data_IF_024431986468
#
_entry.id   IF_024431986468
#
_cell.length_a   1.000
_cell.length_b   1.000
_cell.length_c   1.000
_cell.angle_alpha   90.00
_cell.angle_beta   90.00
_cell.angle_gamma   90.00
#
_symmetry.space_group_name_H-M   'P 1'
#
loop_
_entity.id
_entity.type
_entity.pdbx_description
1 polymer ?
#
# COMPACT_ATOMS: atom_id res chain seq x y z
N UNK A 1 -14.96 15.42 7.56
CA UNK A 1 -14.54 14.82 6.68
C UNK A 1 -12.96 14.79 6.38
N UNK A 2 -12.35 13.62 6.42
CA UNK A 2 -10.86 13.92 5.87
C UNK A 2 -10.55 13.74 4.44
N UNK A 3 -9.63 14.68 4.68
CA UNK A 3 -9.28 15.23 2.55
C UNK A 3 -7.94 14.44 2.80
N UNK A 4 -7.94 13.83 1.58
CA UNK A 4 -7.03 12.71 1.04
C UNK A 4 -6.73 13.23 -0.51
N UNK A 5 -5.49 13.08 -0.26
CA UNK A 5 -4.55 13.54 -1.47
C UNK A 5 -4.16 11.98 -2.46
N UNK A 6 -4.98 11.51 -3.43
CA UNK A 6 -4.56 10.31 -3.51
C UNK A 6 -3.72 10.58 -5.32
N UNK A 7 -2.54 10.13 -5.30
CA UNK A 7 -1.29 10.19 -5.97
C UNK A 7 -1.79 9.40 -7.17
N UNK A 8 -2.26 10.08 -8.30
CA UNK A 8 -2.39 9.77 -9.94
C UNK A 8 -1.18 9.46 -10.31
N UNK A 9 -0.72 8.12 -10.01
CA UNK A 9 0.48 7.29 -10.16
C UNK A 9 0.15 6.68 -11.21
N UNK A 10 -1.01 6.89 -12.41
CA UNK A 10 -1.68 6.20 -13.47
C UNK A 10 -1.60 4.70 -12.80
N UNK A 11 -2.75 3.93 -13.61
CA UNK A 11 -3.20 2.58 -14.20
C UNK A 11 -4.64 2.80 -13.73
N UNK A 12 -4.99 1.19 -13.42
CA UNK A 12 -6.91 1.29 -13.78
C UNK A 12 -7.23 1.25 -12.13
N UNK A 13 -6.30 1.36 -11.90
CA UNK A 13 -7.22 1.34 -10.42
C UNK A 13 -8.06 2.01 -9.42
N UNK A 14 -6.99 3.39 -9.86
CA UNK A 14 -7.60 5.18 -9.36
C UNK A 14 -9.02 4.87 -9.31
N UNK A 15 -9.43 4.88 -9.85
CA UNK A 15 -11.47 5.27 -9.74
C UNK A 15 -12.24 4.54 -8.48
N UNK A 16 -11.26 2.86 -8.07
CA UNK A 16 -12.37 2.13 -7.41
C UNK A 16 -11.46 2.36 -6.46
N UNK A 17 -9.85 2.78 -6.02
CA UNK A 17 -9.93 3.35 -4.86
C UNK A 17 -10.28 4.61 -4.72
N UNK A 18 -10.81 5.76 -5.16
CA UNK A 18 -11.45 6.71 -5.12
C UNK A 18 -12.90 6.18 -4.98
N UNK A 19 -13.20 5.86 -5.17
CA UNK A 19 -14.70 5.72 -5.54
C UNK A 19 -15.25 5.06 -3.86
N UNK A 20 -13.92 3.87 -2.99
CA UNK A 20 -14.25 3.58 -1.82
C UNK A 20 -13.75 4.10 -0.86
N UNK A 21 -13.04 5.33 -0.93
CA UNK A 21 -12.39 6.25 0.52
C UNK A 21 -13.59 7.47 0.14
N UNK A 22 -14.83 7.73 -1.17
CA UNK A 22 -16.30 8.69 -0.93
C UNK A 22 -16.74 8.05 -0.49
N UNK A 23 -17.24 7.17 -0.82
CA UNK A 23 -18.18 6.13 0.56
C UNK A 23 -17.90 5.91 1.88
N UNK A 24 -16.55 6.05 1.72
CA UNK A 24 -16.37 6.01 3.63
C UNK A 24 -16.35 7.82 3.96
N UNK A 25 -17.30 8.58 3.07
CA UNK A 25 -17.01 10.43 3.30
C UNK A 25 -16.25 10.72 3.20
N UNK A 26 -14.72 10.17 2.79
CA UNK A 26 -13.51 11.33 2.33
C UNK A 26 -13.40 12.25 1.24
N UNK A 27 -13.33 13.07 1.15
CA UNK A 27 -13.00 14.18 0.13
C UNK A 27 -11.71 13.59 -0.62
N UNK A 28 -11.85 13.09 -1.69
CA UNK A 28 -10.34 13.07 -2.25
C UNK A 28 -10.12 13.97 -3.70
N UNK A 29 -9.04 14.88 -2.92
CA UNK A 29 -8.18 15.38 -4.68
C UNK A 29 -7.15 14.51 -5.55
N UNK A 30 -7.24 13.88 -7.11
CA UNK A 30 -6.61 13.53 -7.53
C UNK A 30 -5.10 14.81 -7.28
N UNK A 31 -3.64 13.99 -7.35
CA UNK A 31 -2.48 14.63 -7.48
C UNK A 31 -1.79 14.20 -8.22
N UNK A 32 -1.11 15.49 -9.27
CA UNK A 32 -0.32 14.86 -10.34
C UNK A 32 1.08 15.81 -9.93
N UNK A 33 1.55 16.29 -9.15
CA UNK A 33 2.33 17.04 -8.66
C UNK A 33 2.79 17.35 -7.80
N UNK A 34 4.06 17.98 -6.98
CA UNK A 34 3.99 18.46 -5.66
C UNK A 34 3.45 19.41 -5.22
N UNK A 35 2.96 20.22 -5.62
CA UNK A 35 1.88 21.13 -5.49
C UNK A 35 0.45 20.41 -4.83
N UNK A 36 0.27 19.91 -5.81
CA UNK A 36 -1.11 18.91 -5.37
C UNK A 36 -1.01 18.59 -4.04
N UNK A 37 0.09 17.95 -2.86
CA UNK A 37 0.16 17.95 -1.76
C UNK A 37 0.02 18.47 -0.67
N UNK A 38 0.02 20.12 -0.92
CA UNK A 38 -0.09 21.37 -0.29
C UNK A 38 -1.84 21.11 0.54
N UNK A 39 -1.36 20.93 1.88
CA UNK A 39 -2.47 20.96 3.01
C UNK A 39 -3.40 19.72 2.98
N UNK A 40 -3.01 18.90 2.59
CA UNK A 40 -3.63 17.37 2.29
C UNK A 40 -3.52 16.59 3.87
N UNK A 41 -4.49 16.51 4.67
CA UNK A 41 -4.18 15.37 5.88
C UNK A 41 -3.64 14.38 6.00
N UNK A 42 -3.55 13.35 4.59
CA UNK A 42 -3.54 12.55 4.39
C UNK A 42 -3.33 11.96 3.11
N UNK A 43 -2.10 10.77 2.64
CA UNK A 43 -1.73 10.72 1.12
C UNK A 43 -2.18 9.21 0.88
N UNK A 44 -2.65 8.86 -0.23
CA UNK A 44 -2.92 7.45 -0.92
C UNK A 44 -1.80 7.46 -2.09
N UNK A 45 -0.78 6.24 -1.81
CA UNK A 45 -0.04 6.10 -3.41
C UNK A 45 -1.15 4.76 -3.46
N UNK A 46 -1.54 4.75 -4.79
CA UNK A 46 -1.71 3.81 -5.45
C UNK A 46 -1.07 2.92 -6.29
N UNK A 47 -1.35 1.74 -6.65
CA UNK A 47 -0.24 1.55 -7.60
C UNK A 47 -0.94 -0.04 -8.34
N UNK A 48 -0.47 -0.14 -9.61
CA UNK A 48 -0.32 -1.20 -10.60
C UNK A 48 0.53 -1.19 -11.64
N UNK A 49 0.63 -2.18 -11.66
CA UNK A 49 1.68 -2.62 -13.14
C UNK A 49 3.19 -2.86 -12.13
N UNK A 50 4.29 -1.83 -12.67
CA UNK A 50 5.33 -2.44 -12.30
C UNK A 50 6.70 -1.35 -11.23
N UNK A 51 7.43 -1.51 -10.70
CA UNK A 51 8.09 -0.81 -10.36
C UNK A 51 9.32 1.00 -10.66
N UNK A 52 10.04 -0.10 -11.52
CA UNK A 52 10.62 0.54 -12.60
C UNK A 52 9.85 1.76 -13.57
N UNK A 53 8.50 1.01 -14.15
CA UNK A 53 7.44 2.15 -14.61
C UNK A 53 6.72 3.13 -13.39
N UNK A 54 6.83 2.80 -12.38
CA UNK A 54 6.22 3.28 -10.93
C UNK A 54 6.89 4.67 -10.43
N UNK A 55 8.20 4.37 -10.14
CA UNK A 55 9.42 5.04 -10.10
C UNK A 55 9.59 6.19 -11.30
N UNK A 56 9.89 6.27 -12.41
CA UNK A 56 10.23 6.68 -13.52
C UNK A 56 9.00 8.03 -13.61
N UNK A 57 7.47 7.34 -13.01
CA UNK A 57 6.42 8.53 -13.07
C UNK A 57 6.51 9.39 -12.03
N UNK A 58 6.85 8.74 -10.74
CA UNK A 58 6.85 9.78 -9.03
C UNK A 58 8.18 10.66 -9.59
N UNK A 59 9.41 10.25 -10.23
CA UNK A 59 10.33 10.92 -11.22
C UNK A 59 9.76 12.12 -11.78
N UNK A 60 8.40 11.57 -13.17
CA UNK A 60 8.60 12.80 -13.98
C UNK A 60 7.64 13.47 -13.42
N UNK A 61 6.60 13.27 -11.99
CA UNK A 61 5.64 14.53 -11.20
C UNK A 61 6.64 15.48 -10.32
N UNK A 62 7.70 14.96 -10.17
CA UNK A 62 8.24 15.62 -9.05
C UNK A 62 7.81 15.17 -7.24
N UNK A 63 7.76 13.87 -7.25
CA UNK A 63 6.66 13.20 -6.38
C UNK A 63 7.75 12.65 -5.20
N UNK A 64 9.20 12.31 -5.63
CA UNK A 64 10.06 11.61 -5.21
C UNK A 64 10.39 12.07 -3.55
N UNK A 65 10.74 13.63 -3.88
CA UNK A 65 11.39 14.28 -2.35
C UNK A 65 10.52 14.54 -1.67
N UNK A 66 8.82 15.28 -2.54
CA UNK A 66 7.83 15.61 -1.03
C UNK A 66 7.51 14.47 -0.65
N UNK A 67 7.56 12.89 -1.10
CA UNK A 67 6.75 11.50 -0.28
C UNK A 67 7.34 11.64 0.56
N UNK A 68 9.13 12.02 0.35
CA UNK A 68 10.18 11.31 1.09
C UNK A 68 9.82 12.24 2.38
N UNK A 69 9.47 13.51 2.55
CA UNK A 69 9.36 14.95 3.22
C UNK A 69 7.89 14.56 4.20
N UNK A 70 7.43 14.10 3.36
CA UNK A 70 5.71 14.11 3.89
C UNK A 70 5.42 13.84 5.10
N UNK A 71 4.84 14.85 5.90
CA UNK A 71 4.69 14.73 7.25
C UNK A 71 3.48 14.28 7.82
N UNK A 72 2.57 14.14 7.10
CA UNK A 72 0.91 13.65 7.05
C UNK A 72 1.22 12.13 6.81
N UNK A 73 -0.19 11.37 7.15
CA UNK A 73 -0.16 9.66 7.13
C UNK A 73 0.19 9.46 5.63
N UNK A 74 0.98 8.38 5.08
CA UNK A 74 0.70 8.00 3.70
C UNK A 74 0.73 6.59 3.64
N UNK A 75 -0.43 6.02 3.01
CA UNK A 75 -0.55 4.28 2.68
C UNK A 75 -0.68 4.39 1.35
N UNK A 76 0.45 3.33 1.27
CA UNK A 76 0.61 2.72 -0.08
C UNK A 76 -0.05 1.26 -0.14
N UNK A 77 -0.87 1.57 -1.36
CA UNK A 77 -1.51 0.59 -1.96
C UNK A 77 -0.93 -0.58 -3.30
N UNK A 78 -0.66 -2.03 -3.09
CA UNK A 78 -0.16 -2.80 -3.75
C UNK A 78 1.21 -2.69 -4.02
N UNK A 79 1.57 -2.19 -5.19
CA UNK A 79 2.41 -1.60 -6.00
C UNK A 79 2.84 -0.47 -5.30
N UNK A 80 2.11 0.67 -4.86
CA UNK A 80 2.12 1.88 -3.77
C UNK A 80 2.73 1.09 -2.51
N UNK A 81 2.84 0.13 -2.06
CA UNK A 81 3.05 -0.32 -0.80
C UNK A 81 4.58 -0.79 -0.78
N UNK A 82 4.94 -1.43 -2.25
CA UNK A 82 6.20 -1.96 -2.55
C UNK A 82 7.18 -0.67 -2.80
N UNK A 83 6.58 0.57 -3.57
CA UNK A 83 7.43 1.79 -3.36
C UNK A 83 7.86 2.21 -2.44
N UNK A 84 7.52 1.89 -1.12
CA UNK A 84 7.63 2.80 0.28
C UNK A 84 9.14 2.06 0.86
N UNK A 85 9.25 0.65 0.31
CA UNK A 85 10.17 0.21 0.58
C UNK A 85 11.89 0.63 -0.09
N UNK A 86 12.93 0.14 0.13
CA UNK A 86 14.27 0.70 -0.39
C UNK A 86 14.62 0.36 -1.64
N UNK A 87 14.23 -0.83 -1.85
CA UNK A 87 14.71 -1.00 -3.36
C UNK A 87 13.42 -2.19 -3.82
N UNK A 88 13.45 -2.68 -4.96
CA UNK A 88 12.64 -3.64 -5.60
C UNK A 88 13.64 -4.54 -6.79
N UNK A 89 13.77 -5.47 -6.68
CA UNK A 89 14.24 -6.10 -7.29
C UNK A 89 13.90 -6.67 -8.93
N UNK A 90 12.06 -6.41 -8.84
CA UNK A 90 11.51 -5.46 -10.63
C UNK A 90 12.32 -4.33 -11.08
N UNK A 91 12.93 -4.51 -11.85
CA UNK A 91 14.35 -4.00 -12.82
C UNK A 91 15.04 -3.63 -11.89
N UNK A 92 15.55 -4.00 -10.53
CA UNK A 92 16.67 -3.78 -9.74
C UNK A 92 16.68 -2.42 -9.48
N UNK A 93 15.77 -1.96 -9.36
CA UNK A 93 15.44 0.21 -9.01
C UNK A 93 15.23 0.22 -7.33
N UNK A 94 16.09 1.36 -7.22
CA UNK A 94 15.89 2.15 -5.42
C UNK A 94 14.50 3.08 -6.10
N UNK A 95 13.55 2.70 -4.56
CA UNK A 95 12.14 3.17 -4.69
C UNK A 95 12.45 4.52 -3.51
N UNK A 96 11.30 4.68 -2.58
CA UNK A 96 11.20 6.00 -1.99
C UNK A 96 12.09 6.14 -0.52
N UNK A 97 12.46 4.80 -0.55
CA UNK A 97 13.47 4.56 0.97
C UNK A 97 12.95 4.76 2.37
N UNK A 98 11.35 4.76 2.59
CA UNK A 98 10.38 5.52 3.31
C UNK A 98 10.61 4.00 4.73
N UNK A 99 10.66 2.76 4.41
CA UNK A 99 10.60 1.76 5.18
C UNK A 99 11.57 0.53 4.44
N UNK A 100 12.62 0.18 5.53
CA UNK A 100 13.85 -0.73 5.27
C UNK A 100 13.10 -2.52 4.67
N UNK A 101 14.25 -2.55 3.64
CA UNK A 101 13.93 -4.00 2.58
C UNK A 101 13.80 -3.66 1.52
N UNK A 102 14.33 -5.14 1.05
CA UNK A 102 14.09 -5.11 -0.90
C UNK A 102 12.60 -6.42 -0.85
N UNK A 103 12.00 -5.53 -2.10
CA UNK A 103 10.69 -6.62 -2.83
C UNK A 103 11.23 -7.08 -3.51
N UNK A 104 10.73 -8.14 -3.10
CA UNK A 104 11.48 -9.57 -4.11
C UNK A 104 10.99 -10.24 -4.52
N UNK A 105 11.13 -11.26 -6.06
CA UNK A 105 9.71 -11.97 -6.77
C UNK A 105 9.48 -12.95 -5.67
N UNK A 106 7.69 -13.70 -5.96
CA UNK A 106 7.73 -14.90 -5.18
C UNK A 106 7.95 -15.58 -6.34
N UNK A 107 8.42 -16.99 -5.40
CA UNK A 107 9.06 -18.56 -6.19
C UNK A 107 8.14 -19.34 -6.10
N UNK A 108 7.89 -19.59 -7.59
CA UNK A 108 6.97 -21.21 -7.44
C UNK A 108 7.10 -21.78 -6.92
N UNK A 109 6.56 -22.96 -6.48
CA UNK A 109 6.74 -24.28 -5.94
C UNK A 109 5.77 -24.96 -6.66
N UNK A 110 5.72 -26.58 -5.81
CA UNK A 110 4.62 -27.24 -6.27
C UNK A 110 3.25 -26.84 -5.29
N UNK A 111 2.28 -26.65 -5.66
CA UNK A 111 1.46 -26.05 -5.67
C UNK A 111 1.11 -24.27 -5.30
N UNK A 112 1.88 -24.05 -5.68
CA UNK A 112 2.78 -22.35 -5.70
C UNK A 112 2.52 -21.39 -6.85
N UNK A 113 1.22 -21.07 -7.10
CA UNK A 113 1.50 -19.89 -8.59
C UNK A 113 1.71 -18.98 -8.12
N UNK A 114 2.00 -18.27 -9.39
CA UNK A 114 2.97 -16.61 -9.38
C UNK A 114 2.49 -16.19 -10.39
N UNK A 115 1.26 -15.29 -10.47
CA UNK A 115 1.14 -14.17 -9.57
C UNK A 115 0.62 -14.96 -8.22
N UNK A 116 0.65 -14.38 -6.93
CA UNK A 116 -0.48 -14.93 -5.76
C UNK A 116 -1.35 -13.72 -6.51
N UNK A 117 -2.76 -14.84 -6.50
CA UNK A 117 -3.75 -13.68 -7.03
C UNK A 117 -4.76 -14.41 -6.36
N UNK A 118 -5.86 -14.01 -6.05
CA UNK A 118 -7.00 -14.30 -5.27
C UNK A 118 -7.14 -13.90 -3.85
N UNK A 119 -8.34 -14.54 -3.11
CA UNK A 119 -8.44 -14.07 -1.87
C UNK A 119 -7.43 -15.06 -0.88
N UNK A 120 -6.90 -14.44 0.37
CA UNK A 120 -6.30 -15.26 1.05
C UNK A 120 -6.12 -14.79 2.32
N UNK A 121 -5.81 -15.05 3.38
CA UNK A 121 -6.02 -14.91 4.89
C UNK A 121 -4.71 -13.88 5.93
N UNK A 122 -4.99 -13.19 6.00
CA UNK A 122 -3.93 -12.28 6.91
C UNK A 122 -3.87 -12.75 8.30
N UNK A 123 -2.46 -12.53 8.72
CA UNK A 123 -1.76 -13.33 9.57
C UNK A 123 -1.48 -12.06 10.81
N UNK A 124 -2.26 -11.39 11.92
CA UNK A 124 -2.15 -10.63 12.59
C UNK A 124 -0.97 -10.71 13.71
N UNK A 125 0.51 -10.08 13.86
CA UNK A 125 1.25 -10.60 13.94
C UNK A 125 2.03 -9.53 15.16
N UNK A 126 1.08 -8.04 14.83
CA UNK A 126 0.73 -7.12 16.41
C UNK A 126 -0.31 -5.87 15.86
N UNK A 127 -0.72 -5.54 17.26
CA UNK A 127 -1.48 -4.27 16.64
C UNK A 127 -0.75 -3.24 16.08
N UNK A 128 -2.27 -2.47 15.30
CA UNK A 128 -1.81 -1.40 14.29
C UNK A 128 -3.25 -0.98 14.36
N UNK A 129 -2.71 0.19 13.58
CA UNK A 129 -4.11 1.70 13.23
C UNK A 129 -5.05 0.43 12.41
N UNK A 130 -4.48 -0.01 10.97
CA UNK A 130 -4.54 -0.30 10.14
C UNK A 130 -6.08 -1.69 10.57
N UNK A 131 -5.46 -2.51 11.25
CA UNK A 131 -5.91 -3.88 11.62
C UNK A 131 -7.25 -3.56 13.16
N UNK A 132 -7.31 -2.31 13.16
CA UNK A 132 -8.56 -1.85 14.31
C UNK A 132 -9.55 -2.40 13.87
N UNK A 133 -10.77 -3.24 14.74
CA UNK A 133 -11.60 -3.82 14.44
C UNK A 133 -11.57 -5.61 13.11
N UNK A 134 -10.73 -5.69 12.42
CA UNK A 134 -10.39 -6.58 11.47
C UNK A 134 -10.32 -8.01 12.54
N UNK A 135 -11.34 -9.01 11.41
CA UNK A 135 -11.28 -10.22 12.27
C UNK A 135 -9.73 -11.30 12.23
N UNK A 136 -9.51 -11.67 13.02
CA UNK A 136 -8.20 -12.73 13.36
C UNK A 136 -8.26 -13.24 12.04
N UNK A 137 -9.53 -13.80 11.53
CA UNK A 137 -9.34 -14.92 10.25
C UNK A 137 -10.08 -14.02 8.60
N UNK A 138 -9.56 -12.59 9.09
CA UNK A 138 -10.11 -11.84 7.52
C UNK A 138 -9.34 -12.39 7.00
N UNK A 139 -9.95 -11.99 5.67
CA UNK A 139 -8.93 -12.71 4.03
C UNK A 139 -9.65 -11.34 3.47
N UNK A 140 -8.12 -10.75 2.39
CA UNK A 140 -7.83 -9.77 1.29
C UNK A 140 -7.71 -10.74 0.13
N UNK A 141 -7.70 -9.57 -1.13
CA UNK A 141 -7.91 -10.08 -2.46
C UNK A 141 -6.71 -9.40 -2.84
N UNK A 142 -5.32 -10.61 -3.09
CA UNK A 142 -4.19 -10.14 -3.62
C UNK A 142 -4.12 -10.38 -5.09
N UNK A 143 -3.59 -9.74 -5.96
CA UNK A 143 -2.40 -9.70 -7.17
C UNK A 143 -1.39 -9.33 -7.71
N UNK A 144 -0.23 -9.88 -7.01
CA UNK A 144 1.15 -9.68 -7.63
C UNK A 144 1.94 -10.34 -7.46
N UNK A 145 3.06 -10.60 -8.38
CA UNK A 145 4.62 -11.32 -8.13
C UNK A 145 5.35 -10.99 -7.77
N UNK A 146 5.66 -9.60 -6.95
CA UNK A 146 6.70 -9.55 -5.86
C UNK A 146 6.10 -9.19 -5.03
N UNK A 147 6.64 -9.56 -3.65
CA UNK A 147 6.57 -9.27 -2.06
C UNK A 147 7.63 -8.57 -1.17
N UNK A 148 7.40 -7.98 -0.27
CA UNK A 148 8.48 -7.27 0.90
C UNK A 148 8.65 -8.77 1.70
N UNK A 149 9.99 -8.94 2.27
CA UNK A 149 9.97 -10.03 3.33
C UNK A 149 9.46 -9.25 4.61
N UNK A 150 9.26 -10.47 5.55
CA UNK A 150 9.33 -10.15 6.98
C UNK A 150 9.96 -8.81 7.74
N UNK A 151 9.73 -7.70 8.07
CA UNK A 151 10.57 -6.69 8.86
C UNK A 151 10.00 -6.77 10.51
N UNK A 152 11.08 -5.64 11.18
CA UNK A 152 10.49 -5.30 12.33
C UNK A 152 8.59 -4.25 12.13
N UNK A 153 8.61 -4.19 11.39
CA UNK A 153 7.17 -2.85 10.65
C UNK A 153 6.45 -3.70 10.04
N UNK A 154 6.63 -5.08 9.69
CA UNK A 154 4.97 -6.46 9.42
C UNK A 154 4.91 -6.09 10.39
N UNK A 155 3.19 -5.98 10.29
CA UNK A 155 1.76 -5.71 11.20
C UNK A 155 1.09 -7.03 11.22
N UNK A 156 0.85 -7.33 9.54
CA UNK A 156 0.52 -8.67 9.01
C UNK A 156 0.64 -9.31 7.83
N UNK A 157 1.29 -10.39 8.17
CA UNK A 157 1.50 -11.47 7.00
C UNK A 157 0.66 -11.86 6.47
N UNK A 158 0.95 -12.71 5.16
CA UNK A 158 0.53 -13.53 4.40
C UNK A 158 0.95 -14.74 3.91
N UNK A 159 0.69 -15.72 3.91
CA UNK A 159 1.65 -16.98 3.18
C UNK A 159 1.37 -17.66 1.87
N UNK A 160 2.18 -17.45 1.15
CA UNK A 160 1.80 -17.69 -0.05
C UNK A 160 2.74 -18.70 -1.13
N UNK A 161 3.43 -19.89 -0.05
CA UNK A 161 4.49 -20.61 -0.36
C UNK A 161 6.13 -19.93 0.61
N UNK A 162 5.86 -19.28 1.43
CA UNK A 162 6.58 -18.50 2.16
C UNK A 162 5.99 -17.26 2.60
N UNK A 163 6.24 -16.96 3.64
CA UNK A 163 5.45 -15.66 4.84
C UNK A 163 6.34 -14.58 3.75
N UNK A 164 5.25 -13.53 3.48
CA UNK A 164 5.28 -12.02 3.04
C UNK A 164 4.77 -11.23 4.03
N UNK A 165 5.54 -9.76 3.64
CA UNK A 165 4.23 -8.74 4.54
C UNK A 165 2.99 -8.14 3.55
N UNK A 166 1.82 -8.85 4.50
CA UNK A 166 0.63 -8.34 3.91
C UNK A 166 0.35 -6.70 4.14
N UNK A 167 0.51 -6.51 5.68
CA UNK A 167 0.51 -5.26 5.70
C UNK A 167 1.70 -4.48 7.10
N UNK A 168 2.39 -3.33 6.46
CA UNK A 168 3.24 -2.59 7.37
C UNK A 168 3.05 -1.37 7.41
N UNK A 169 3.64 -0.83 8.66
CA UNK A 169 3.20 0.14 9.85
C UNK A 169 4.87 0.39 10.32
N UNK A 170 5.10 1.99 9.30
CA UNK A 170 6.26 2.51 10.32
C UNK A 170 5.58 3.78 10.27
N UNK A 171 5.67 4.34 12.27
CA UNK A 171 4.82 6.08 12.05
C UNK A 171 4.28 6.28 11.21
N UNK A 172 4.29 7.03 11.00
CA UNK A 172 2.80 7.51 9.66
C UNK A 172 3.07 6.99 8.48
N UNK A 173 3.95 5.84 7.99
CA UNK A 173 3.80 5.74 6.80
C UNK A 173 3.17 3.89 6.86
N UNK A 174 2.03 3.28 6.05
CA UNK A 174 1.41 2.43 5.64
C UNK A 174 1.53 1.41 4.75
N UNK A 175 1.02 0.37 4.22
CA UNK A 175 1.10 -0.33 3.44
C UNK A 175 0.52 -1.53 3.67
N UNK A 176 -0.80 -1.77 2.51
CA UNK A 176 -1.26 -2.97 2.36
C UNK A 176 -0.98 -3.50 1.25
N UNK A 177 -0.71 -4.86 0.73
CA UNK A 177 0.53 -5.97 0.01
C UNK A 177 -1.31 -6.17 -1.65
N UNK A 178 -2.19 -6.11 -0.47
CA UNK A 178 -3.94 -6.70 -1.21
C UNK A 178 -4.34 -5.20 -1.49
N UNK A 179 -5.96 -5.22 -2.27
CA UNK A 179 -6.33 -4.17 -2.82
C UNK A 179 -7.48 -4.03 -1.46
N UNK A 180 -6.99 -3.22 -0.74
CA UNK A 180 -8.48 -2.62 0.18
C UNK A 180 -9.67 -2.29 -0.27
N UNK A 181 -9.60 -1.65 -1.48
CA UNK A 181 -10.92 -1.52 -2.46
C UNK A 181 -11.69 -2.43 -2.82
N UNK A 182 -10.73 -3.37 -2.47
CA UNK A 182 -11.17 -4.78 -3.76
C UNK A 182 -11.83 -6.15 -2.82
N UNK A 183 -11.75 -5.74 -1.34
CA UNK A 183 -11.30 -6.62 -0.54
C UNK A 183 -12.62 -6.90 0.57
N UNK A 184 -13.75 -6.27 0.00
CA UNK A 184 -14.88 -5.98 0.75
C UNK A 184 -15.09 -5.62 2.07
N UNK A 185 -15.75 -5.93 3.22
CA UNK A 185 -15.34 -5.58 4.80
C UNK A 185 -14.07 -5.35 5.36
N UNK A 186 -13.33 -6.22 5.08
CA UNK A 186 -11.81 -6.43 5.78
C UNK A 186 -11.27 -4.90 4.86
N UNK A 187 -11.20 -4.46 3.51
CA UNK A 187 -10.35 -3.60 2.86
C UNK A 187 -11.31 -2.20 3.38
N UNK A 188 -12.61 -2.19 3.31
CA UNK A 188 -13.39 -1.24 3.84
C UNK A 188 -13.17 -0.95 5.66
N UNK A 189 -12.94 -1.81 6.45
CA UNK A 189 -12.62 -1.40 7.68
C UNK A 189 -11.39 -0.70 7.82
N UNK A 190 -10.03 -1.49 6.82
CA UNK A 190 -8.83 -0.68 6.87
C UNK A 190 -8.74 0.36 5.98
N UNK A 191 -9.60 1.09 5.30
CA UNK A 191 -9.54 2.30 4.75
C UNK A 191 -10.12 3.27 5.78
N UNK A 192 -10.98 3.26 6.59
CA UNK A 192 -11.91 3.66 7.70
C UNK A 192 -10.57 3.95 8.50
N UNK A 193 -10.31 3.21 9.24
CA UNK A 193 -9.37 3.03 10.04
C UNK A 193 -7.64 4.30 9.62
N UNK A 194 -7.77 4.01 8.48
CA UNK A 194 -6.53 5.28 7.86
C UNK A 194 -6.96 6.25 7.65
N UNK A 195 -8.17 6.52 7.55
CA UNK A 195 -9.37 7.61 7.18
C UNK A 195 -9.58 8.34 8.43
N UNK A 196 -9.87 7.86 9.75
CA UNK A 196 -9.96 8.20 11.68
C UNK A 196 -8.78 8.29 12.01
N UNK A 197 -7.97 7.07 12.10
CA UNK A 197 -6.59 7.47 12.99
C UNK A 197 -6.00 8.64 12.93
N UNK A 198 -5.65 8.94 13.99
CA UNK A 198 -4.39 9.89 14.23
C UNK A 198 -2.93 8.68 14.26
N UNK A 199 -2.23 9.11 13.59
CA UNK A 199 -0.72 8.83 13.70
C UNK A 199 -0.38 9.09 14.91
N UNK A 200 0.32 8.49 15.71
CA UNK A 200 0.73 8.65 16.92
C UNK A 200 2.40 9.06 16.89
#
# INVERSE_FOLDING_TARGET
MSDVALIDAGGANLGSVRYALERLGATVRLVRDADGLTGAQRVILPGVGAAGPGMQRLHAQGLVEPLQRLEVPLMGICLGMQLLFERSEEAGVETLGLIPGVVRKLVPACGIRVPHMGWNRLLPLRESLLLQGVPERASAYFVHSYAAPLNTHTVAACDHGGLFTAVVEQGRYYGAQFHPERSGETGSLMLRNFLEGTAA
#
